data_IF_532559851565
#
_entry.id   IF_532559851565
#
_cell.length_a   1.000
_cell.length_b   1.000
_cell.length_c   1.000
_cell.angle_alpha   90.00
_cell.angle_beta   90.00
_cell.angle_gamma   90.00
#
_symmetry.space_group_name_H-M   'P 1'
#
loop_
_entity.id
_entity.type
_entity.pdbx_description
1 polymer ?
#
# COMPACT_ATOMS: atom_id res chain seq x y z
N UNK A 1 30.79 -23.47 53.60
CA UNK A 1 29.07 -24.61 53.36
C UNK A 1 28.18 -23.24 53.37
N UNK A 2 27.36 -23.54 52.32
CA UNK A 2 26.35 -22.39 51.91
C UNK A 2 25.73 -22.07 50.47
N UNK A 3 25.14 -23.18 49.88
CA UNK A 3 24.91 -22.96 48.43
C UNK A 3 23.23 -22.27 48.67
N UNK A 4 23.04 -21.19 47.90
CA UNK A 4 22.18 -20.11 47.99
C UNK A 4 21.38 -20.73 46.29
N UNK A 5 20.08 -21.35 46.68
CA UNK A 5 19.47 -22.19 45.65
C UNK A 5 18.85 -20.64 44.85
N UNK A 6 19.12 -20.69 43.84
CA UNK A 6 18.16 -19.81 43.38
C UNK A 6 16.77 -20.15 42.43
N UNK A 7 15.65 -19.99 43.12
CA UNK A 7 14.48 -20.97 42.07
C UNK A 7 13.68 -19.48 40.90
N UNK A 8 14.49 -19.74 40.00
CA UNK A 8 13.88 -19.37 38.61
C UNK A 8 12.04 -19.48 38.44
N UNK A 9 11.68 -19.38 38.99
CA UNK A 9 10.03 -19.76 38.52
C UNK A 9 9.75 -18.36 37.24
N UNK A 10 10.10 -19.56 35.88
CA UNK A 10 9.50 -18.72 34.76
C UNK A 10 7.64 -18.82 34.77
N UNK A 11 7.31 -17.85 34.77
CA UNK A 11 5.78 -17.90 35.03
C UNK A 11 5.64 -17.88 33.70
N UNK A 12 5.39 -18.41 32.19
CA UNK A 12 4.95 -18.34 31.38
C UNK A 12 3.44 -17.90 31.17
N UNK A 13 3.29 -16.43 31.51
CA UNK A 13 1.84 -16.09 31.19
C UNK A 13 1.23 -16.47 30.09
N UNK A 14 0.90 -17.46 29.53
CA UNK A 14 -0.05 -17.87 28.24
C UNK A 14 -1.01 -16.62 28.01
N UNK A 15 -0.52 -16.01 26.94
CA UNK A 15 -0.76 -14.69 26.37
C UNK A 15 -1.57 -15.57 25.55
N UNK A 16 -3.75 -15.93 25.74
CA UNK A 16 -4.03 -16.36 24.90
C UNK A 16 -4.06 -15.65 23.55
N UNK A 17 -3.49 -16.51 22.35
CA UNK A 17 -3.45 -16.29 21.29
C UNK A 17 -5.01 -16.21 20.76
N UNK A 18 -5.64 -15.01 19.95
CA UNK A 18 -6.82 -15.04 19.49
C UNK A 18 -6.63 -15.38 18.39
N UNK A 19 -6.74 -16.56 17.86
CA UNK A 19 -7.32 -17.52 16.73
C UNK A 19 -8.14 -16.42 16.44
N UNK A 20 -8.07 -15.60 15.65
CA UNK A 20 -8.89 -15.23 14.22
C UNK A 20 -9.23 -15.99 13.53
N UNK A 21 -10.28 -16.90 13.04
CA UNK A 21 -10.39 -17.61 11.96
C UNK A 21 -10.54 -16.87 11.47
N UNK A 22 -10.50 -15.56 10.79
CA UNK A 22 -10.66 -15.37 9.22
C UNK A 22 -10.64 -16.02 8.24
N UNK A 23 -11.88 -16.37 8.04
CA UNK A 23 -12.04 -17.45 6.64
C UNK A 23 -11.70 -16.87 5.64
N UNK A 24 -10.76 -17.55 4.75
CA UNK A 24 -10.31 -16.36 3.35
C UNK A 24 -11.46 -16.55 2.77
N UNK A 25 -11.53 -15.76 1.74
CA UNK A 25 -12.24 -15.64 0.94
C UNK A 25 -12.18 -16.66 -0.28
N UNK A 26 -13.68 -17.37 -0.14
CA UNK A 26 -13.99 -18.55 -0.83
C UNK A 26 -13.39 -18.25 -2.66
N UNK A 27 -12.10 -19.37 -2.61
CA UNK A 27 -11.67 -19.00 -4.12
C UNK A 27 -10.24 -18.17 -3.67
N UNK A 28 -9.46 -18.26 -2.76
CA UNK A 28 -8.38 -17.71 -2.37
C UNK A 28 -7.54 -18.53 -3.19
N UNK A 29 -6.74 -18.13 -4.31
CA UNK A 29 -5.58 -18.80 -4.53
C UNK A 29 -4.28 -18.90 -4.43
N UNK A 30 -3.44 -17.16 -3.91
CA UNK A 30 -2.59 -16.66 -3.79
C UNK A 30 -1.75 -16.53 -5.62
N UNK A 31 -1.13 -16.29 -5.44
CA UNK A 31 -0.27 -16.44 -6.82
C UNK A 31 -0.37 -17.53 -7.62
N UNK A 32 -0.58 -17.59 -8.70
CA UNK A 32 -0.92 -18.36 -9.36
C UNK A 32 -0.15 -18.69 -11.09
N UNK A 33 -0.37 -19.50 -11.68
CA UNK A 33 0.40 -19.14 -13.19
C UNK A 33 -0.58 -18.33 -14.28
N UNK A 34 -0.11 -17.66 -14.72
CA UNK A 34 -0.96 -16.80 -15.27
C UNK A 34 -1.52 -16.90 -16.63
N UNK A 35 -2.55 -16.50 -16.82
CA UNK A 35 -3.27 -17.06 -18.29
C UNK A 35 -2.48 -16.22 -19.37
N UNK A 36 -2.09 -15.28 -19.95
CA UNK A 36 -1.54 -14.43 -20.93
C UNK A 36 0.14 -15.61 -20.95
N UNK A 37 0.73 -16.41 -19.76
CA UNK A 37 2.06 -17.20 -19.91
C UNK A 37 1.94 -17.82 -18.82
N UNK A 38 1.81 -19.17 -18.60
CA UNK A 38 1.48 -20.15 -17.70
C UNK A 38 2.70 -20.70 -17.01
N UNK A 39 4.00 -20.04 -17.95
CA UNK A 39 5.91 -20.14 -16.70
C UNK A 39 5.89 -18.81 -15.75
N UNK A 40 4.85 -18.08 -15.76
CA UNK A 40 5.24 -16.52 -14.83
C UNK A 40 3.98 -17.22 -13.89
N UNK A 41 4.49 -17.08 -12.75
CA UNK A 41 3.46 -17.17 -11.73
C UNK A 41 3.40 -15.90 -10.74
N UNK A 42 2.23 -15.23 -10.84
CA UNK A 42 1.50 -13.90 -10.93
C UNK A 42 0.39 -13.77 -10.10
N UNK A 43 0.11 -12.47 -9.86
CA UNK A 43 -1.31 -11.87 -9.33
C UNK A 43 -2.33 -11.45 -10.60
N UNK A 44 -3.34 -12.01 -10.60
CA UNK A 44 -4.43 -11.36 -11.77
C UNK A 44 -5.49 -10.52 -11.22
N UNK A 45 -5.16 -10.42 -9.58
CA UNK A 45 -6.13 -10.16 -8.92
C UNK A 45 -5.44 -9.00 -7.92
N UNK A 46 -5.59 -7.39 -7.63
CA UNK A 46 -5.00 -7.17 -7.01
C UNK A 46 -5.46 -6.71 -5.61
N UNK A 47 -6.74 -7.31 -5.06
CA UNK A 47 -6.95 -7.43 -3.63
C UNK A 47 -6.95 -8.78 -2.92
N UNK A 48 -6.58 -9.96 -4.14
CA UNK A 48 -6.01 -11.43 -3.47
C UNK A 48 -3.93 -10.89 -3.18
N UNK A 49 -3.88 -9.69 -3.58
CA UNK A 49 -2.53 -9.64 -3.60
C UNK A 49 -2.38 -8.58 -2.54
N UNK A 50 -3.33 -7.85 -2.35
CA UNK A 50 -3.34 -6.70 -0.74
C UNK A 50 -3.53 -7.74 0.21
N UNK A 51 -4.31 -9.01 0.21
CA UNK A 51 -4.77 -9.72 1.36
C UNK A 51 -3.28 -10.92 1.58
N UNK A 52 -2.57 -11.12 0.40
CA UNK A 52 -1.36 -11.89 0.72
C UNK A 52 -0.53 -11.03 1.72
N UNK A 53 -0.31 -9.73 1.00
CA UNK A 53 1.17 -8.65 1.76
C UNK A 53 0.52 -8.56 2.81
N UNK A 54 -0.83 -7.63 3.15
CA UNK A 54 -1.42 -8.26 4.74
C UNK A 54 -1.20 -9.41 5.35
N UNK A 55 -1.39 -10.39 5.08
CA UNK A 55 -1.05 -11.57 5.95
C UNK A 55 0.49 -11.85 6.25
N UNK A 56 1.29 -11.82 5.19
CA UNK A 56 2.54 -11.79 5.52
C UNK A 56 2.90 -10.64 6.18
N UNK A 57 2.63 -9.36 6.52
CA UNK A 57 3.34 -8.03 7.15
C UNK A 57 2.55 -8.48 8.83
N UNK A 58 1.75 -8.91 9.13
CA UNK A 58 0.83 -9.45 10.03
C UNK A 58 1.62 -10.67 10.90
N UNK A 59 2.22 -11.76 9.26
CA UNK A 59 3.02 -12.87 10.20
C UNK A 59 4.31 -12.26 10.48
N UNK A 60 5.53 -11.48 10.02
CA UNK A 60 6.17 -10.48 10.05
C UNK A 60 6.52 -9.60 11.92
N UNK A 61 4.98 -9.28 11.73
CA UNK A 61 5.16 -8.14 12.79
C UNK A 61 4.71 -8.99 14.22
N UNK A 62 4.46 -10.36 14.39
CA UNK A 62 4.09 -11.52 15.53
C UNK A 62 5.25 -12.30 15.06
N UNK A 63 6.15 -12.05 14.83
CA UNK A 63 7.49 -12.92 14.56
C UNK A 63 7.11 -14.09 14.23
N UNK A 64 5.73 -14.40 13.57
CA UNK A 64 5.79 -15.46 13.03
C UNK A 64 5.89 -15.97 11.75
N UNK A 65 6.40 -14.62 10.84
CA UNK A 65 7.34 -15.03 9.67
C UNK A 65 8.86 -14.66 9.84
N UNK A 66 9.44 -14.93 9.27
CA UNK A 66 10.67 -14.03 9.56
C UNK A 66 11.35 -12.89 8.25
N UNK A 67 11.44 -11.83 8.45
CA UNK A 67 11.88 -10.45 7.46
C UNK A 67 12.44 -11.11 6.62
N UNK A 68 11.97 -10.62 5.11
CA UNK A 68 12.79 -11.07 4.01
C UNK A 68 13.51 -9.75 3.93
N UNK A 69 14.77 -10.07 3.57
CA UNK A 69 15.39 -9.25 2.48
C UNK A 69 14.82 -8.18 1.31
N UNK A 70 13.85 -8.94 0.69
CA UNK A 70 12.87 -8.83 -0.14
C UNK A 70 11.50 -9.50 -0.54
N UNK A 71 10.66 -8.89 -0.73
CA UNK A 71 9.29 -9.38 -1.09
C UNK A 71 9.09 -8.59 -2.38
N UNK A 72 8.62 -10.04 -3.44
CA UNK A 72 8.65 -9.76 -4.96
C UNK A 72 7.27 -10.05 -4.90
N UNK A 73 6.32 -9.44 -5.36
CA UNK A 73 5.06 -9.30 -6.26
C UNK A 73 4.75 -8.99 -8.07
N UNK A 74 4.68 -10.21 -8.44
CA UNK A 74 4.16 -10.04 -9.88
C UNK A 74 3.04 -9.96 -9.92
N UNK A 75 3.17 -9.01 -10.61
CA UNK A 75 1.64 -8.73 -11.79
C UNK A 75 1.44 -9.52 -12.40
N UNK A 76 0.43 -10.57 -13.08
CA UNK A 76 0.42 -11.32 -14.26
C UNK A 76 0.47 -10.03 -15.78
N UNK A 77 1.34 -10.58 -16.82
CA UNK A 77 1.60 -9.56 -18.01
C UNK A 77 -0.04 -9.64 -18.57
N UNK A 78 0.11 -8.73 -19.86
CA UNK A 78 -1.13 -8.75 -20.18
C UNK A 78 -2.63 -8.92 -19.51
N UNK A 79 -2.41 -8.49 -18.48
CA UNK A 79 -3.66 -7.76 -17.37
C UNK A 79 -4.09 -6.93 -17.14
N UNK A 80 -5.36 -6.60 -17.35
CA UNK A 80 -6.40 -5.32 -16.82
C UNK A 80 -7.27 -5.89 -15.54
N UNK A 81 -6.33 -4.75 -14.97
CA UNK A 81 -7.38 -5.23 -13.05
C UNK A 81 -7.84 -3.51 -12.94
N UNK A 82 -9.11 -4.52 -13.03
CA UNK A 82 -10.24 -3.29 -13.14
C UNK A 82 -10.27 -2.29 -11.91
N UNK A 83 -9.84 -1.41 -11.13
CA UNK A 83 -9.98 -0.68 -10.37
C UNK A 83 -11.19 -0.33 -9.42
N UNK A 84 -11.83 -0.26 -8.32
CA UNK A 84 -12.70 0.22 -8.21
C UNK A 84 -13.52 1.56 -7.58
N UNK A 85 -14.73 2.21 -8.07
CA UNK A 85 -14.55 3.40 -7.81
C UNK A 85 -15.55 3.93 -6.77
N UNK A 86 -15.07 3.77 -5.58
CA UNK A 86 -16.05 4.07 -4.67
C UNK A 86 -15.06 3.96 -2.52
N UNK A 87 -14.64 5.45 -2.39
CA UNK A 87 -14.36 5.55 -0.98
C UNK A 87 -15.71 5.03 -0.17
N UNK A 88 -15.91 3.80 0.05
CA UNK A 88 -17.11 3.36 0.84
C UNK A 88 -16.76 3.74 2.41
N UNK A 89 -18.10 4.14 3.12
CA UNK A 89 -17.62 4.34 4.17
C UNK A 89 -18.01 3.29 5.50
N UNK A 90 -17.19 1.58 5.07
CA UNK A 90 -17.03 0.48 5.60
C UNK A 90 -16.51 -0.59 4.66
N UNK A 91 -15.87 -1.41 5.81
CA UNK A 91 -14.88 -2.08 6.07
C UNK A 91 -14.67 -3.65 4.99
N UNK A 92 -15.77 -3.92 5.23
CA UNK A 92 -16.37 -5.21 4.61
C UNK A 92 -16.44 -5.09 3.32
N UNK A 93 -16.68 -3.86 2.69
CA UNK A 93 -17.30 -3.09 1.31
C UNK A 93 -15.91 -3.19 0.88
N UNK A 94 -14.84 -2.30 1.01
CA UNK A 94 -13.45 -2.11 0.31
C UNK A 94 -12.46 -3.97 0.20
N UNK A 95 -12.83 -5.16 0.67
CA UNK A 95 -12.28 -6.18 0.73
C UNK A 95 -13.36 -7.30 -0.22
N UNK A 96 -14.67 -7.00 -0.41
CA UNK A 96 -15.56 -7.71 -0.73
C UNK A 96 -15.19 -7.41 -2.20
N UNK A 97 -15.16 -8.81 -3.11
CA UNK A 97 -15.07 -8.51 -4.20
C UNK A 97 -17.08 -8.03 -4.74
N UNK A 98 -16.90 -6.53 -5.61
CA UNK A 98 -17.93 -6.36 -5.72
C UNK A 98 -18.07 -5.92 -7.75
N UNK A 99 -19.55 -6.64 -8.05
CA UNK A 99 -19.74 -6.44 -9.57
C UNK A 99 -20.20 -5.45 -9.93
N UNK A 100 -19.32 -4.58 -10.84
CA UNK A 100 -20.22 -3.33 -11.25
C UNK A 100 -20.36 -3.91 -13.05
N UNK A 101 -21.79 -3.74 -13.15
CA UNK A 101 -22.05 -4.18 -14.71
C UNK A 101 -21.39 -5.75 -14.79
N UNK A 102 -21.81 -6.69 -13.92
CA UNK A 102 -20.62 -8.54 -14.03
C UNK A 102 -19.39 -8.26 -14.33
N UNK A 103 -18.66 -6.81 -13.64
CA UNK A 103 -17.19 -7.49 -13.96
C UNK A 103 -16.70 -7.33 -12.71
N UNK A 104 -15.92 -8.23 -11.68
CA UNK A 104 -14.95 -7.66 -10.68
C UNK A 104 -14.40 -6.60 -10.72
N UNK A 105 -14.47 -5.66 -9.75
CA UNK A 105 -13.43 -4.70 -9.23
C UNK A 105 -12.91 -5.26 -8.05
N UNK A 106 -11.46 -4.37 -8.29
CA UNK A 106 -10.33 -4.80 -7.36
C UNK A 106 -9.74 -3.87 -6.69
N UNK A 107 -9.20 -4.52 -5.35
CA UNK A 107 -8.33 -3.21 -4.85
C UNK A 107 -7.36 -2.91 -5.22
N UNK A 108 -7.68 -0.97 -4.53
CA UNK A 108 -6.23 -0.76 -4.59
C UNK A 108 -5.02 -1.38 -3.83
N UNK A 109 -3.62 -1.30 -4.82
CA UNK A 109 -2.29 -2.18 -3.92
C UNK A 109 -1.87 -0.98 -2.63
N UNK A 110 -1.92 -1.68 -1.42
CA UNK A 110 -1.36 -0.82 -0.57
C UNK A 110 -0.04 -2.01 -0.19
N UNK A 111 0.76 -1.01 -0.04
CA UNK A 111 2.16 -2.04 0.36
C UNK A 111 2.00 -1.72 1.80
N UNK A 112 2.40 -2.97 2.74
CA UNK A 112 2.47 -3.05 4.45
C UNK A 112 3.74 -3.82 4.59
N UNK A 113 4.81 -3.94 3.76
CA UNK A 113 6.21 -4.68 4.13
C UNK A 113 7.51 -3.50 3.22
N UNK A 114 8.65 -3.45 4.01
CA UNK A 114 9.52 -2.64 3.51
C UNK A 114 10.11 -3.36 1.97
N UNK A 115 10.67 -3.54 1.51
CA UNK A 115 11.53 -3.74 0.27
C UNK A 115 11.08 -4.74 -0.32
N UNK A 116 9.51 -3.83 -0.82
CA UNK A 116 8.47 -5.04 -1.83
C UNK A 116 8.70 -4.14 -3.52
N UNK A 117 8.79 -5.26 -3.96
CA UNK A 117 8.79 -4.77 -5.16
C UNK A 117 7.60 -5.32 -6.31
N UNK A 118 6.94 -4.47 -6.93
CA UNK A 118 5.65 -4.57 -7.24
C UNK A 118 6.13 -4.58 -9.07
N UNK A 119 6.19 -5.53 -9.91
CA UNK A 119 6.86 -5.89 -11.15
C UNK A 119 5.74 -6.43 -11.95
N UNK A 120 5.81 -6.18 -12.98
CA UNK A 120 5.00 -6.09 -14.58
C UNK A 120 5.63 -7.82 -15.32
N UNK A 121 5.00 -8.74 -15.25
CA UNK A 121 5.80 -10.15 -15.36
C UNK A 121 6.87 -10.22 -14.78
N UNK A 122 8.07 -11.26 -15.44
CA UNK A 122 9.28 -11.71 -14.31
C UNK A 122 10.45 -10.23 -14.18
N UNK A 123 10.40 -9.68 -15.17
CA UNK A 123 11.38 -8.35 -16.05
C UNK A 123 11.01 -6.68 -15.34
N UNK A 124 9.21 -6.94 -15.06
CA UNK A 124 9.19 -5.08 -14.58
C UNK A 124 9.25 -4.43 -16.26
N UNK A 125 8.71 -5.41 -17.35
CA UNK A 125 8.76 -4.62 -18.80
C UNK A 125 7.13 -4.17 -18.26
N UNK A 126 6.98 -2.78 -19.38
CA UNK A 126 5.82 -2.64 -19.59
C UNK A 126 5.01 -3.49 -20.23
N UNK A 127 5.05 -5.06 -19.99
CA UNK A 127 3.98 -6.32 -20.80
C UNK A 127 2.46 -5.75 -20.25
N UNK A 128 2.24 -4.88 -20.52
CA UNK A 128 0.45 -5.23 -20.36
C UNK A 128 -0.07 -5.03 -19.30
N UNK A 129 0.68 -4.68 -17.91
CA UNK A 129 -0.33 -4.43 -16.74
C UNK A 129 -0.71 -3.76 -16.70
N UNK A 130 -2.15 -2.88 -16.59
CA UNK A 130 -2.64 -1.90 -16.95
C UNK A 130 -3.48 -1.79 -15.41
N UNK A 131 -3.51 -1.14 -14.50
CA UNK A 131 -4.52 -0.59 -13.68
C UNK A 131 -5.11 0.34 -13.98
N UNK A 132 -6.81 -0.37 -13.97
CA UNK A 132 -7.69 0.79 -14.93
C UNK A 132 -9.15 0.90 -14.25
N UNK A 133 -8.94 2.31 -14.07
CA UNK A 133 -10.28 3.22 -13.40
C UNK A 133 -9.99 3.39 -11.85
N UNK A 134 -11.29 2.79 -11.14
CA UNK A 134 -11.30 3.48 -9.73
C UNK A 134 -10.98 4.78 -9.24
N UNK A 135 -10.95 4.68 -7.70
CA UNK A 135 -10.00 6.18 -6.90
C UNK A 135 -8.69 6.16 -6.91
N UNK A 136 -8.32 5.23 -6.87
CA UNK A 136 -6.89 5.16 -6.39
C UNK A 136 -6.49 3.61 -7.26
N UNK A 137 -5.16 3.77 -7.72
CA UNK A 137 -4.67 2.60 -7.91
C UNK A 137 -3.65 1.94 -7.31
N UNK A 138 -3.00 2.99 -6.09
CA UNK A 138 -2.06 2.61 -5.07
C UNK A 138 -2.29 3.28 -3.96
N UNK A 139 -2.15 2.74 -3.14
CA UNK A 139 -2.38 4.00 -1.64
C UNK A 139 -1.45 2.99 -1.10
N UNK A 140 -0.84 4.16 -0.31
CA UNK A 140 0.70 4.31 0.56
C UNK A 140 -0.85 5.29 1.71
N UNK A 141 -0.43 4.05 3.71
CA UNK A 141 -1.39 4.51 4.25
C UNK A 141 -0.40 5.61 5.45
N UNK A 142 -0.95 6.87 6.00
CA UNK A 142 -0.29 7.50 7.05
C UNK A 142 0.73 6.80 8.22
N UNK A 143 0.05 5.68 8.37
CA UNK A 143 0.48 5.55 9.79
C UNK A 143 1.45 3.91 9.15
N UNK A 144 1.59 3.52 8.23
CA UNK A 144 2.77 2.50 7.92
C UNK A 144 4.25 2.86 7.41
N UNK A 145 4.89 2.63 7.59
CA UNK A 145 6.40 3.03 7.44
C UNK A 145 6.88 1.84 6.36
N UNK A 146 7.10 2.22 4.91
CA UNK A 146 7.23 1.67 3.87
C UNK A 146 8.48 1.69 3.41
N UNK A 147 9.68 1.32 3.23
CA UNK A 147 10.93 1.46 2.75
C UNK A 147 11.69 0.81 1.68
N UNK A 148 11.97 1.30 0.81
CA UNK A 148 12.46 1.00 -0.79
C UNK A 148 11.33 -0.03 -1.13
N UNK A 149 10.27 0.45 -1.26
CA UNK A 149 9.21 -0.19 -2.35
C UNK A 149 9.49 0.25 -3.61
N UNK A 150 9.28 -0.31 -4.69
CA UNK A 150 9.13 -0.32 -5.91
C UNK A 150 7.78 -0.81 -7.08
N UNK A 151 7.78 0.35 -7.67
CA UNK A 151 6.91 -0.58 -8.67
C UNK A 151 7.40 -0.45 -10.39
N UNK A 152 7.23 -1.50 -11.24
CA UNK A 152 8.15 -1.12 -12.34
C UNK A 152 7.05 -1.85 -13.82
N UNK A 153 7.21 -1.42 -14.90
CA UNK A 153 6.82 -1.71 -16.11
C UNK A 153 4.68 -1.97 -15.51
N UNK A 154 4.43 -0.48 -14.91
CA UNK A 154 2.72 -0.51 -14.87
C UNK A 154 2.51 0.56 -15.67
N UNK A 155 1.12 0.30 -16.27
CA UNK A 155 0.32 1.10 -16.92
C UNK A 155 -0.65 1.49 -15.60
N UNK A 156 -1.13 2.96 -15.58
CA UNK A 156 -2.33 3.68 -14.96
C UNK A 156 -2.73 4.49 -15.44
N UNK A 157 -4.05 3.88 -15.71
CA UNK A 157 -5.21 4.25 -16.69
C UNK A 157 -6.83 4.89 -15.95
N UNK A 158 -6.74 6.00 -16.07
CA UNK A 158 -8.22 6.70 -16.21
C UNK A 158 -8.79 6.42 -14.45
N UNK A 159 -7.97 6.42 -13.59
CA UNK A 159 -8.42 6.75 -12.51
C UNK A 159 -9.16 8.33 -11.99
N UNK A 160 -10.20 8.08 -11.93
CA UNK A 160 -11.29 9.12 -11.11
C UNK A 160 -11.15 10.54 -10.00
N UNK A 161 -9.38 10.21 -9.52
CA UNK A 161 -9.42 10.65 -8.60
C UNK A 161 -7.56 11.19 -8.36
N UNK A 162 -6.73 10.66 -7.40
CA UNK A 162 -5.99 10.55 -7.58
C UNK A 162 -5.55 9.04 -7.79
N UNK A 163 -4.53 8.94 -8.31
CA UNK A 163 -3.95 7.83 -9.11
C UNK A 163 -3.09 6.72 -7.62
N UNK A 164 -2.30 7.73 -7.39
CA UNK A 164 -1.15 6.90 -6.59
C UNK A 164 -0.90 8.33 -5.03
N UNK A 165 -1.84 7.64 -3.96
CA UNK A 165 -2.33 8.17 -2.82
C UNK A 165 -0.91 7.82 -1.90
N UNK A 166 0.15 8.62 -1.99
CA UNK A 166 1.20 8.81 -1.41
C UNK A 166 1.41 9.65 0.49
N UNK A 167 0.13 8.89 0.61
CA UNK A 167 0.01 9.51 2.52
C UNK A 167 0.73 8.99 3.14
N UNK A 168 1.72 8.12 3.08
CA UNK A 168 2.62 7.03 4.18
C UNK A 168 3.62 8.29 4.91
N UNK A 169 3.87 7.45 6.00
CA UNK A 169 4.88 8.27 6.85
C UNK A 169 6.13 8.63 6.35
N UNK A 170 6.14 9.66 6.08
CA UNK A 170 7.52 10.16 6.05
C UNK A 170 9.19 9.42 5.91
N UNK A 171 8.99 8.78 6.45
CA UNK A 171 10.56 7.85 6.73
C UNK A 171 9.83 6.47 4.94
N UNK A 172 8.93 6.67 4.73
CA UNK A 172 8.67 5.62 3.18
C UNK A 172 9.26 6.17 2.38
N UNK A 173 9.76 5.45 1.35
CA UNK A 173 10.13 5.67 -0.11
C UNK A 173 9.37 4.78 -1.42
N UNK A 174 9.15 5.24 -1.98
CA UNK A 174 8.76 4.53 -3.31
C UNK A 174 9.34 4.47 -4.53
N UNK A 175 10.01 4.16 -5.35
CA UNK A 175 10.71 3.97 -6.74
C UNK A 175 9.35 3.83 -7.50
N UNK A 176 8.96 4.77 -8.32
CA UNK A 176 8.57 4.27 -9.65
C UNK A 176 8.97 3.86 -11.02
N UNK A 177 9.30 2.56 -11.93
CA UNK A 177 10.64 2.59 -12.79
C UNK A 177 9.60 1.89 -14.20
N UNK A 178 10.03 2.55 -15.14
CA UNK A 178 9.15 2.38 -16.80
C UNK A 178 7.76 2.14 -16.54
N UNK A 179 6.84 3.18 -15.79
CA UNK A 179 5.56 3.30 -15.80
C UNK A 179 4.99 4.01 -16.70
N UNK A 180 3.56 3.85 -17.32
CA UNK A 180 3.03 5.28 -17.60
C UNK A 180 1.90 5.61 -17.20
N UNK A 181 1.30 7.39 -16.96
CA UNK A 181 0.16 7.31 -16.56
C UNK A 181 -0.63 8.06 -17.32
N UNK A 182 -1.43 7.49 -17.96
CA UNK A 182 -2.50 7.85 -18.72
C UNK A 182 -3.89 8.01 -18.68
N UNK A 183 -4.81 9.28 -19.13
CA UNK A 183 -5.85 9.47 -18.74
C UNK A 183 -6.63 9.28 -17.66
N UNK A 184 -5.74 9.93 -16.79
CA UNK A 184 -6.48 10.35 -15.09
C UNK A 184 -7.12 11.11 -15.33
N UNK A 185 -8.29 11.14 -14.72
CA UNK A 185 -9.27 12.18 -13.93
C UNK A 185 -8.87 12.71 -12.66
N UNK A 186 -7.89 13.19 -12.44
CA UNK A 186 -7.39 14.08 -10.91
C UNK A 186 -8.10 14.95 -10.84
N UNK A 187 -9.06 15.26 -9.63
CA UNK A 187 -9.52 16.12 -8.95
C UNK A 187 -8.40 17.25 -8.66
N UNK A 188 -7.50 16.91 -7.75
CA UNK A 188 -6.72 17.26 -7.69
C UNK A 188 -5.20 17.09 -8.23
N UNK A 189 -5.06 16.08 -8.24
CA UNK A 189 -3.31 15.67 -8.81
C UNK A 189 -3.68 14.13 -9.32
N UNK A 190 -2.48 13.55 -10.05
CA UNK A 190 -2.26 12.37 -10.42
C UNK A 190 -1.74 10.95 -9.18
N UNK A 191 -0.83 12.26 -8.47
CA UNK A 191 0.39 11.51 -7.77
C UNK A 191 -0.10 12.74 -6.57
N UNK A 192 -0.69 12.22 -5.21
CA UNK A 192 -0.80 12.93 -3.87
C UNK A 192 0.33 12.77 -3.06
N UNK A 193 1.20 13.48 -2.89
CA UNK A 193 2.25 13.30 -1.79
C UNK A 193 1.73 14.52 -0.73
N UNK A 194 0.98 13.96 0.39
CA UNK A 194 0.56 14.58 1.26
C UNK A 194 0.43 13.63 2.94
N UNK A 195 1.31 13.90 4.23
CA UNK A 195 1.48 13.59 5.03
C UNK A 195 1.00 14.61 6.27
N UNK A 196 -0.41 14.37 6.88
CA UNK A 196 -0.70 15.27 7.77
C UNK A 196 -1.64 14.67 8.85
N UNK A 197 -1.27 13.85 10.02
CA UNK A 197 -2.01 13.66 10.46
C UNK A 197 -3.15 14.59 11.26
N UNK A 198 -2.92 15.58 11.50
CA UNK A 198 -3.87 16.59 12.61
C UNK A 198 -4.92 17.39 11.64
N UNK A 199 -4.65 17.29 10.17
CA UNK A 199 -5.10 18.66 9.14
C UNK A 199 -5.84 17.40 8.60
N UNK A 200 -6.08 15.76 8.21
CA UNK A 200 -6.58 15.28 7.97
C UNK A 200 -7.67 15.04 8.85
N UNK A 201 -7.50 15.29 10.00
CA UNK A 201 -8.36 14.95 11.55
C UNK A 201 -9.47 16.77 11.42
N UNK A 202 -9.31 17.46 10.79
CA UNK A 202 -9.60 18.73 11.00
C UNK A 202 -10.78 19.14 11.65
N UNK A 203 -10.95 19.04 13.15
CA UNK A 203 -12.16 19.39 14.08
C UNK A 203 -13.31 18.51 14.40
N UNK A 204 -13.48 17.88 12.87
CA UNK A 204 -14.79 17.05 12.79
C UNK A 204 -14.90 15.68 13.88
N UNK A 205 -15.83 15.25 14.79
CA UNK A 205 -15.66 14.69 15.60
C UNK A 205 -15.13 13.16 15.51
N UNK A 206 -14.40 12.95 16.73
CA UNK A 206 -14.29 11.38 16.53
C UNK A 206 -15.25 10.25 15.86
N UNK A 207 -16.09 10.25 16.00
CA UNK A 207 -17.37 9.60 15.34
C UNK A 207 -17.02 8.67 13.77
N UNK A 208 -16.53 9.81 13.34
CA UNK A 208 -16.20 9.50 11.59
C UNK A 208 -14.76 8.73 11.50
N UNK A 209 -14.22 8.93 12.46
CA UNK A 209 -13.02 7.73 12.65
C UNK A 209 -13.58 6.94 12.80
N UNK A 210 -14.85 6.57 13.11
CA UNK A 210 -15.41 4.94 13.43
C UNK A 210 -15.98 4.97 11.86
N UNK A 211 -15.61 5.37 10.69
CA UNK A 211 -15.73 4.65 9.55
C UNK A 211 -14.69 4.39 8.79
N UNK A 212 -13.50 4.72 9.04
CA UNK A 212 -12.31 4.69 8.66
C UNK A 212 -11.84 3.41 9.25
N UNK A 213 -11.95 3.23 10.53
CA UNK A 213 -11.55 1.84 11.75
C UNK A 213 -12.59 0.69 11.52
N UNK A 214 -14.19 1.17 11.03
CA UNK A 214 -15.02 0.20 10.49
C UNK A 214 -15.00 0.01 8.72
N UNK A 215 -14.17 0.60 8.69
CA UNK A 215 -13.19 0.26 6.89
C UNK A 215 -12.02 -0.50 6.68
N UNK A 216 -11.64 -1.48 7.52
CA UNK A 216 -10.97 -3.03 7.90
C UNK A 216 -11.76 -3.46 8.40
N UNK A 217 -11.91 -5.20 7.88
CA UNK A 217 -12.62 -6.17 9.19
C UNK A 217 -12.03 -6.08 10.09
N UNK A 218 -12.92 -6.21 11.59
CA UNK A 218 -12.76 -5.29 13.04
C UNK A 218 -11.11 -6.63 13.28
N UNK A 219 -11.01 -7.72 12.64
CA UNK A 219 -9.47 -8.34 12.75
C UNK A 219 -8.43 -7.95 12.04
N UNK A 220 -8.61 -7.30 10.26
CA UNK A 220 -7.37 -6.54 10.22
C UNK A 220 -7.27 -4.69 10.75
N UNK A 221 -8.57 -4.55 10.95
CA UNK A 221 -8.08 -3.12 11.77
C UNK A 221 -7.08 -3.09 12.73
N UNK A 222 -7.67 -4.26 13.90
CA UNK A 222 -6.93 -4.75 14.90
C UNK A 222 -5.34 -4.76 14.61
N UNK A 223 -5.41 -5.88 13.56
CA UNK A 223 -3.60 -5.98 13.09
C UNK A 223 -3.12 -5.08 12.97
N UNK A 224 -3.37 -4.17 11.86
CA UNK A 224 -3.09 -3.09 11.58
C UNK A 224 -2.80 -2.12 12.52
N UNK A 225 -3.97 -1.63 13.73
CA UNK A 225 -3.42 -0.90 14.80
C UNK A 225 -2.50 -1.66 15.39
N UNK A 226 -2.09 -3.21 15.59
CA UNK A 226 -1.17 -3.67 16.40
C UNK A 226 0.54 -3.53 15.59
N UNK A 227 0.11 -3.80 14.25
CA UNK A 227 1.47 -2.98 13.35
C UNK A 227 2.04 -1.68 13.85
N UNK A 228 0.44 -0.66 13.34
CA UNK A 228 1.02 0.39 13.70
C UNK A 228 2.03 0.91 15.25
N UNK A 229 1.43 0.18 16.30
CA UNK A 229 1.97 0.13 17.96
C UNK A 229 3.17 -0.61 17.74
N UNK A 230 3.96 -1.61 16.74
CA UNK A 230 4.92 -2.38 16.85
C UNK A 230 6.34 -1.29 16.02
N UNK A 231 5.41 -0.47 15.15
CA UNK A 231 7.00 0.37 13.72
C UNK A 231 7.08 1.57 14.71
N UNK A 232 6.98 2.21 15.77
CA UNK A 232 7.45 3.22 16.22
C UNK A 232 9.16 3.54 15.59
N UNK A 233 8.93 4.26 14.57
CA UNK A 233 10.35 4.52 13.77
C UNK A 233 11.08 5.61 14.92
N UNK A 234 12.24 5.07 14.42
CA UNK A 234 13.81 5.80 14.82
C UNK A 234 13.91 6.60 13.93
N UNK A 235 14.07 8.20 14.60
CA UNK A 235 14.55 9.41 13.17
C UNK A 235 15.94 8.86 12.60
N UNK A 236 16.01 8.95 12.11
CA UNK A 236 17.56 9.21 10.85
C UNK A 236 16.87 9.99 9.77
N UNK A 237 18.30 11.33 10.10
CA UNK A 237 17.94 12.04 8.71
C UNK A 237 18.46 11.87 7.61
N UNK A 238 18.36 11.39 6.02
CA UNK A 238 18.93 11.35 5.47
C UNK A 238 19.66 12.51 4.39
N UNK A 239 21.06 13.34 4.18
CA UNK A 239 21.16 14.32 3.46
C UNK A 239 21.60 14.09 1.78
N UNK A 240 20.91 14.83 1.30
CA UNK A 240 21.24 14.68 -0.57
C UNK A 240 20.47 15.17 -1.15
N UNK A 241 18.54 15.12 -0.70
CA UNK A 241 18.08 15.44 -1.97
C UNK A 241 17.28 17.16 -2.05
N UNK A 242 17.11 17.31 -3.20
CA UNK A 242 16.90 18.93 -3.62
C UNK A 242 14.91 18.25 -3.63
N UNK A 243 14.55 19.42 -2.51
CA UNK A 243 12.74 19.27 -2.38
C UNK A 243 12.40 20.52 -3.47
N UNK A 244 11.60 19.45 -4.11
CA UNK A 244 10.85 20.44 -5.77
C UNK A 244 9.68 21.85 -5.42
N UNK A 245 9.00 21.41 -4.10
CA UNK A 245 8.64 21.98 -3.68
C UNK A 245 8.13 22.72 -2.05
N UNK A 246 8.77 23.26 -1.52
CA UNK A 246 8.49 23.03 -0.07
C UNK A 246 7.28 24.70 0.58
N UNK A 247 6.17 24.10 0.19
CA UNK A 247 5.02 25.52 0.47
C UNK A 247 4.90 25.48 1.51
N UNK A 248 5.84 26.30 2.24
CA UNK A 248 6.00 26.52 3.81
C UNK A 248 5.43 26.09 4.80
N UNK A 249 5.69 24.50 4.44
CA UNK A 249 4.65 23.44 5.25
C UNK A 249 5.72 23.11 5.83
N UNK A 250 5.41 22.87 7.16
CA UNK A 250 6.33 21.75 8.03
C UNK A 250 5.84 20.58 8.19
N UNK A 251 5.03 19.81 6.95
CA UNK A 251 4.59 19.23 6.86
C UNK A 251 5.45 17.77 5.96
N UNK A 252 6.52 17.24 6.89
CA UNK A 252 7.25 16.08 6.24
C UNK A 252 6.05 15.13 5.43
N UNK A 253 6.57 14.39 4.24
CA UNK A 253 5.95 13.22 3.92
C UNK A 253 6.57 12.36 3.14
N UNK A 254 6.05 11.35 2.41
CA UNK A 254 7.07 10.10 2.19
C UNK A 254 8.24 10.76 0.82
N UNK A 255 8.60 9.67 0.59
CA UNK A 255 9.70 10.03 -0.76
C UNK A 255 9.36 9.68 -1.62
N UNK A 256 9.18 9.75 -2.69
CA UNK A 256 8.82 9.05 -4.21
C UNK A 256 9.70 9.68 -5.63
N UNK A 257 10.31 8.66 -6.19
CA UNK A 257 11.60 8.52 -7.48
C UNK A 257 10.35 7.83 -8.36
N UNK A 258 10.89 9.15 -9.50
CA UNK A 258 10.09 8.85 -10.69
C UNK A 258 11.57 8.24 -11.81
N UNK A 259 11.61 6.83 -12.35
CA UNK A 259 12.94 6.85 -13.33
C UNK A 259 12.05 6.32 -14.44
N UNK A 260 12.33 6.79 -16.05
CA UNK A 260 11.73 6.41 -16.69
C UNK A 260 10.36 6.32 -17.16
N UNK A 261 9.69 7.35 -16.50
CA UNK A 261 8.40 7.24 -16.01
C UNK A 261 7.66 8.48 -17.42
N UNK A 262 6.22 8.04 -17.73
CA UNK A 262 5.12 9.13 -18.40
C UNK A 262 4.02 9.34 -17.96
N UNK A 263 3.77 10.47 -18.33
CA UNK A 263 2.65 11.39 -17.95
C UNK A 263 1.88 11.97 -19.40
N UNK A 264 1.00 11.06 -19.80
CA UNK A 264 -0.01 11.31 -21.26
C UNK A 264 -1.45 11.71 -20.83
N UNK A 265 -1.74 12.78 -21.70
CA UNK A 265 -3.18 13.12 -21.60
C UNK A 265 -3.91 12.89 -20.42
N UNK A 266 -3.35 13.25 -19.47
CA UNK A 266 -4.31 13.61 -17.87
C UNK A 266 -4.87 14.84 -17.62
N UNK A 267 -5.77 14.48 -17.08
CA UNK A 267 -6.78 15.78 -16.71
C UNK A 267 -7.21 16.17 -15.62
N UNK A 268 -6.54 17.49 -15.21
CA UNK A 268 -6.26 17.64 -14.11
C UNK A 268 -6.68 18.91 -13.29
N UNK A 269 -7.39 19.55 -12.50
CA UNK A 269 -6.91 20.83 -11.71
C UNK A 269 -5.99 21.57 -11.31
N UNK A 270 -5.24 20.73 -10.64
CA UNK A 270 -3.80 21.79 -10.17
C UNK A 270 -2.44 21.35 -10.67
N UNK A 271 -2.34 19.76 -10.58
CA UNK A 271 -1.05 19.09 -10.82
C UNK A 271 -0.82 17.70 -11.12
N UNK A 272 0.26 17.45 -11.63
CA UNK A 272 0.21 16.33 -11.79
C UNK A 272 0.74 15.44 -11.29
N UNK A 273 1.63 15.89 -10.28
CA UNK A 273 2.08 15.92 -9.03
C UNK A 273 2.00 16.63 -7.91
N UNK A 274 1.15 16.48 -6.72
CA UNK A 274 0.92 17.23 -5.85
C UNK A 274 2.28 17.21 -4.67
N UNK A 275 2.47 17.64 -4.25
CA UNK A 275 3.70 17.52 -3.62
C UNK A 275 3.71 18.64 -1.98
N UNK A 276 3.39 18.10 -0.70
CA UNK A 276 2.98 19.14 0.07
C UNK A 276 3.71 18.89 1.15
N UNK A 277 5.49 18.62 1.33
CA UNK A 277 6.34 18.77 1.97
C UNK A 277 7.17 16.94 2.00
N UNK A 278 6.29 16.29 1.27
CA UNK A 278 7.49 15.11 1.13
C UNK A 278 8.42 15.47 -0.67
N UNK A 279 9.32 14.34 -0.46
CA UNK A 279 10.60 14.73 -1.54
C UNK A 279 9.94 14.19 -2.85
N UNK A 280 10.28 14.71 -4.49
CA UNK A 280 10.11 14.32 -5.27
C UNK A 280 11.38 14.18 -6.36
N UNK A 281 11.59 13.39 -6.68
CA UNK A 281 12.96 12.82 -8.09
C UNK A 281 12.51 12.69 -9.33
N UNK A 282 13.07 12.62 -10.08
CA UNK A 282 12.72 12.54 -11.91
C UNK A 282 14.03 12.52 -12.06
N UNK A 283 14.19 11.15 -12.30
CA UNK A 283 15.48 10.44 -12.96
C UNK A 283 15.26 10.14 -14.40
#
# INVERSE_FOLDING_TARGET
VGRRLWLAISASLGIPILQTNAQLPDGYTGPAPCDSNTSIVGYSDTTILTYDMLTMAAGVSNGVVESKQLYTFVLCPNTTFRMGAEERDSAEDVLSPWEENGQQLMAPIVPFLDNSIFQCGERGSPDGCILEGGYHHVLFEDDIVVNNASFSGITFLGSQSVSVVAWGHPYSEVVFVDCEWKGNIGGSAVVDLFWHRDLQFGAEPLDRRRSLRSLVPLWFAKKVDRFKQLQRPRTVASPGTRQLQVVNGAYPAMHAIFSGCMFRVNTIEVAVVFNQGGQLELV
#
